data_IF_618920011879
#
_entry.id   IF_618920011879
#
_cell.length_a   1.000
_cell.length_b   1.000
_cell.length_c   1.000
_cell.angle_alpha   90.00
_cell.angle_beta   90.00
_cell.angle_gamma   90.00
#
_symmetry.space_group_name_H-M   'P 1'
#
loop_
_entity.id
_entity.type
_entity.pdbx_description
1 polymer ?
#
# COMPACT_ATOMS: atom_id res chain seq x y z
N UNK A 1 -31.57 -43.08 -25.92
CA UNK A 1 -30.55 -41.65 -26.16
C UNK A 1 -31.04 -40.82 -26.16
N UNK A 2 -31.50 -39.88 -26.64
CA UNK A 2 -32.34 -38.27 -26.58
C UNK A 2 -32.00 -38.01 -24.72
N UNK A 3 -32.71 -38.99 -23.77
CA UNK A 3 -32.85 -38.84 -22.60
C UNK A 3 -31.50 -38.32 -22.24
N UNK A 4 -30.47 -39.33 -22.53
CA UNK A 4 -28.91 -39.41 -21.44
C UNK A 4 -28.17 -38.42 -22.09
N UNK A 5 -28.35 -38.23 -23.47
CA UNK A 5 -27.35 -36.66 -23.84
C UNK A 5 -28.36 -35.39 -23.42
N UNK A 6 -29.44 -35.26 -23.29
CA UNK A 6 -30.32 -33.66 -22.35
C UNK A 6 -29.70 -33.95 -20.74
N UNK A 7 -29.45 -35.67 -20.41
CA UNK A 7 -29.36 -35.39 -18.88
C UNK A 7 -27.36 -35.11 -18.75
N UNK A 8 -26.65 -35.20 -19.50
CA UNK A 8 -25.37 -34.94 -19.78
C UNK A 8 -25.03 -33.74 -19.87
N UNK A 9 -26.08 -32.44 -20.74
CA UNK A 9 -25.64 -31.62 -21.10
C UNK A 9 -26.25 -30.86 -20.02
N UNK A 10 -27.22 -31.30 -19.17
CA UNK A 10 -28.18 -30.32 -18.10
C UNK A 10 -26.66 -30.26 -17.03
N UNK A 11 -26.08 -31.45 -16.67
CA UNK A 11 -25.28 -31.76 -15.37
C UNK A 11 -23.77 -31.34 -16.27
N UNK A 12 -22.94 -30.89 -17.11
CA UNK A 12 -22.11 -29.90 -17.32
C UNK A 12 -22.52 -28.70 -17.54
N UNK A 13 -23.23 -27.69 -17.73
CA UNK A 13 -23.80 -26.60 -17.33
C UNK A 13 -23.80 -26.20 -15.90
N UNK A 14 -24.31 -27.64 -15.15
CA UNK A 14 -24.02 -26.75 -14.15
C UNK A 14 -23.20 -26.73 -13.43
N UNK A 15 -22.04 -27.62 -13.57
CA UNK A 15 -20.92 -28.03 -13.46
C UNK A 15 -19.70 -26.45 -13.65
N UNK A 16 -20.17 -26.11 -14.96
CA UNK A 16 -19.63 -25.01 -15.42
C UNK A 16 -19.92 -23.48 -15.13
N UNK A 17 -21.15 -23.23 -14.42
CA UNK A 17 -21.80 -22.38 -13.85
C UNK A 17 -21.07 -22.26 -12.41
N UNK A 18 -20.98 -23.36 -11.58
CA UNK A 18 -20.67 -23.71 -10.41
C UNK A 18 -19.12 -23.47 -10.53
N UNK A 19 -18.01 -23.57 -11.15
CA UNK A 19 -16.91 -23.52 -11.85
C UNK A 19 -16.73 -21.68 -11.75
N UNK A 20 -17.72 -21.16 -12.41
CA UNK A 20 -17.77 -19.82 -12.48
C UNK A 20 -17.91 -18.97 -11.43
N UNK A 21 -19.41 -19.50 -10.77
CA UNK A 21 -18.98 -18.78 -9.57
C UNK A 21 -18.05 -18.90 -8.46
N UNK A 22 -17.57 -20.02 -8.69
CA UNK A 22 -16.04 -20.47 -7.42
C UNK A 22 -15.57 -18.89 -8.12
N UNK A 23 -15.02 -19.37 -9.21
CA UNK A 23 -14.11 -18.54 -10.04
C UNK A 23 -14.28 -16.68 -9.39
N UNK A 24 -15.25 -16.59 -9.87
CA UNK A 24 -15.62 -14.83 -9.77
C UNK A 24 -15.61 -14.98 -8.09
N UNK A 25 -15.91 -15.58 -7.29
CA UNK A 25 -15.64 -15.68 -5.81
C UNK A 25 -13.79 -15.55 -5.38
N UNK A 26 -13.54 -16.11 -5.87
CA UNK A 26 -12.03 -16.49 -5.74
C UNK A 26 -11.01 -15.37 -6.27
N UNK A 27 -11.65 -14.43 -7.09
CA UNK A 27 -11.08 -13.34 -7.88
C UNK A 27 -11.75 -11.78 -7.42
N UNK A 28 -12.61 -11.76 -6.34
CA UNK A 28 -13.09 -10.77 -5.45
C UNK A 28 -12.29 -10.50 -4.40
N UNK A 29 -10.90 -9.48 -5.50
CA UNK A 29 -10.26 -8.98 -4.38
C UNK A 29 -10.84 -8.26 -3.27
N UNK A 30 -10.39 -8.47 -2.18
CA UNK A 30 -10.93 -7.46 -1.23
C UNK A 30 -10.84 -5.96 -1.52
N UNK A 31 -11.85 -5.98 -1.94
CA UNK A 31 -12.31 -3.89 -2.21
C UNK A 31 -12.86 -3.99 -0.77
N UNK A 32 -12.89 -3.20 -0.12
CA UNK A 32 -13.43 -2.97 1.02
C UNK A 32 -13.80 -1.21 0.54
N UNK A 33 -15.01 -1.20 -0.13
CA UNK A 33 -15.43 0.71 -0.32
C UNK A 33 -16.16 0.99 0.83
N UNK A 34 -15.59 1.98 1.70
CA UNK A 34 -16.54 2.62 2.69
C UNK A 34 -16.25 4.24 2.18
N UNK A 35 -17.54 4.67 3.07
CA UNK A 35 -17.45 6.46 2.80
C UNK A 35 -16.46 7.08 4.06
N UNK A 36 -15.49 7.51 3.89
CA UNK A 36 -14.85 8.17 5.03
C UNK A 36 -14.37 9.23 4.66
N UNK A 37 -14.30 10.06 5.73
CA UNK A 37 -13.41 11.22 5.97
C UNK A 37 -12.08 10.95 6.11
N UNK A 38 -11.13 12.18 5.56
CA UNK A 38 -9.87 12.26 5.33
C UNK A 38 -9.24 12.00 6.84
N UNK A 39 -9.89 12.80 8.02
CA UNK A 39 -9.51 13.42 8.87
C UNK A 39 -10.00 11.86 10.35
N UNK A 40 -10.20 10.92 9.80
CA UNK A 40 -10.53 9.87 10.55
C UNK A 40 -9.20 8.74 10.54
N UNK A 41 -8.64 9.02 9.68
CA UNK A 41 -7.29 7.83 9.63
C UNK A 41 -6.17 8.43 11.04
N UNK A 42 -5.89 7.35 11.71
CA UNK A 42 -4.75 7.65 12.52
C UNK A 42 -3.71 7.36 12.09
N UNK A 43 -3.38 8.59 11.80
CA UNK A 43 -1.90 8.74 10.75
C UNK A 43 -0.83 9.95 11.95
N UNK A 44 0.60 9.10 12.05
CA UNK A 44 1.74 10.39 13.21
C UNK A 44 1.79 11.59 12.37
N UNK A 45 1.94 12.50 13.21
CA UNK A 45 2.54 13.48 11.93
C UNK A 45 4.00 13.95 11.68
N UNK A 46 4.49 12.84 11.95
CA UNK A 46 5.82 12.11 11.04
C UNK A 46 5.69 11.55 10.09
N UNK A 47 4.61 10.83 10.21
CA UNK A 47 4.32 9.90 8.61
C UNK A 47 5.00 10.97 7.27
N UNK A 48 5.87 9.97 6.67
CA UNK A 48 6.38 10.78 5.33
C UNK A 48 5.63 10.66 4.39
N UNK A 49 5.64 11.80 3.80
CA UNK A 49 4.35 12.15 2.71
C UNK A 49 4.88 13.28 1.53
N UNK A 50 4.45 13.02 -0.28
CA UNK A 50 4.88 13.65 -0.74
C UNK A 50 4.00 14.58 -1.65
N UNK A 51 4.00 15.36 -2.52
CA UNK A 51 2.90 15.96 -3.11
C UNK A 51 2.22 16.81 -2.57
N UNK A 52 0.83 17.36 -3.21
CA UNK A 52 0.42 18.22 -2.95
C UNK A 52 -1.37 17.85 -1.76
N UNK A 53 -0.59 18.65 -0.78
CA UNK A 53 -2.15 18.33 0.59
C UNK A 53 -3.27 18.66 -0.17
N UNK A 54 -3.30 19.49 -0.93
CA UNK A 54 -4.92 19.60 -1.39
C UNK A 54 -5.05 18.78 -2.79
N UNK A 55 -4.45 17.66 -2.96
CA UNK A 55 -4.68 17.20 -4.06
C UNK A 55 -5.65 16.06 -3.95
N UNK A 56 -6.31 15.66 -5.25
CA UNK A 56 -7.63 15.32 -4.94
C UNK A 56 -7.59 13.64 -4.72
N UNK A 57 -6.48 13.00 -5.01
CA UNK A 57 -6.23 11.73 -4.51
C UNK A 57 -5.42 11.65 -3.21
N UNK A 58 -5.33 11.01 -2.11
CA UNK A 58 -4.65 11.11 -1.15
C UNK A 58 -4.24 9.35 -1.18
N UNK A 59 -2.51 8.91 -1.20
CA UNK A 59 -2.72 7.47 -1.07
C UNK A 59 -1.89 7.20 -0.28
N UNK A 60 -2.49 6.73 1.01
CA UNK A 60 -1.75 5.78 2.13
C UNK A 60 -1.00 4.55 1.73
N UNK A 61 0.29 3.91 1.72
CA UNK A 61 1.18 3.12 1.05
C UNK A 61 1.50 2.66 3.12
N UNK A 62 1.03 1.37 3.36
CA UNK A 62 1.58 0.96 4.60
C UNK A 62 3.05 -0.03 4.10
N UNK A 63 4.39 0.50 4.42
CA UNK A 63 5.29 -0.19 3.92
C UNK A 63 6.56 -0.85 5.06
N UNK A 64 7.26 -1.51 4.05
CA UNK A 64 8.32 -1.99 5.18
C UNK A 64 9.66 -2.27 3.53
N UNK A 65 10.97 -1.15 4.05
CA UNK A 65 12.09 -0.90 3.22
C UNK A 65 12.43 -2.90 2.70
N UNK A 66 12.55 -3.59 3.55
CA UNK A 66 12.86 -4.64 3.28
C UNK A 66 12.12 -5.89 2.84
N UNK A 67 10.73 -5.27 2.39
CA UNK A 67 9.48 -5.79 1.94
C UNK A 67 9.84 -6.26 0.46
N UNK A 68 9.93 -7.75 -0.32
CA UNK A 68 10.09 -7.83 -1.80
C UNK A 68 8.78 -7.27 -2.54
N UNK A 69 7.52 -7.71 -2.04
CA UNK A 69 6.28 -6.92 -2.36
C UNK A 69 6.30 -5.42 -2.06
N UNK A 70 6.68 -4.89 -1.74
CA UNK A 70 6.51 -2.99 -1.38
C UNK A 70 7.62 -2.75 -2.88
N UNK A 71 8.90 -3.42 -2.79
CA UNK A 71 9.88 -2.93 -3.67
C UNK A 71 9.40 -3.39 -4.97
N UNK A 72 8.89 -4.38 -5.53
CA UNK A 72 7.96 -4.73 -6.36
C UNK A 72 6.75 -3.40 -7.03
N UNK A 73 5.91 -3.37 -5.84
CA UNK A 73 5.21 -2.34 -6.14
C UNK A 73 5.16 -1.32 -6.06
N UNK A 74 6.10 -0.79 -5.49
CA UNK A 74 6.78 0.36 -5.39
C UNK A 74 7.75 1.11 -7.41
N UNK A 75 8.27 -0.03 -7.81
CA UNK A 75 8.77 0.16 -8.56
C UNK A 75 7.87 0.17 -9.92
N UNK A 76 7.10 -0.71 -10.06
CA UNK A 76 5.68 -0.57 -10.93
C UNK A 76 4.67 0.52 -11.02
N UNK A 77 4.58 1.13 -9.87
CA UNK A 77 3.69 2.15 -9.78
C UNK A 77 4.37 3.96 -9.80
N UNK A 78 6.02 3.71 -9.87
CA UNK A 78 7.02 5.01 -9.39
C UNK A 78 6.74 5.59 -10.54
N UNK A 79 6.50 5.01 -11.80
CA UNK A 79 6.02 6.28 -13.19
C UNK A 79 5.03 7.01 -12.46
N UNK A 80 3.83 6.43 -12.46
CA UNK A 80 2.33 6.91 -12.42
C UNK A 80 2.44 8.12 -11.20
N UNK A 81 3.30 7.39 -9.97
CA UNK A 81 2.80 8.32 -8.73
C UNK A 81 3.59 9.65 -9.29
N UNK A 82 5.07 9.62 -10.00
CA UNK A 82 5.77 10.96 -10.26
C UNK A 82 5.06 11.43 -11.01
N UNK A 83 4.14 11.18 -11.75
CA UNK A 83 3.46 11.84 -12.93
C UNK A 83 2.14 12.73 -12.00
N UNK A 84 1.25 12.11 -11.23
CA UNK A 84 0.68 12.67 -10.83
C UNK A 84 0.86 13.19 -9.71
N UNK A 85 1.85 13.71 -8.87
CA UNK A 85 2.40 14.19 -8.05
C UNK A 85 3.00 15.78 -8.59
N UNK A 86 3.79 15.34 -9.77
CA UNK A 86 3.90 16.62 -10.51
C UNK A 86 3.06 17.26 -11.26
N UNK A 87 1.59 16.63 -11.45
CA UNK A 87 0.45 17.44 -11.83
C UNK A 87 0.04 18.30 -10.16
N UNK A 88 0.13 17.93 -9.12
CA UNK A 88 -0.21 18.22 -7.81
C UNK A 88 -1.84 17.39 -8.02
N UNK A 89 -1.87 16.23 -8.56
CA UNK A 89 -3.15 15.34 -8.21
C UNK A 89 -2.97 14.40 -7.11
N UNK A 90 -1.67 13.99 -6.87
CA UNK A 90 -2.19 12.72 -5.75
C UNK A 90 -0.96 13.57 -4.65
N UNK A 91 -1.27 13.06 -3.53
CA UNK A 91 -0.49 12.82 -2.30
C UNK A 91 -0.07 11.24 -2.22
N UNK A 92 0.88 11.32 -1.36
CA UNK A 92 1.46 9.81 -1.49
C UNK A 92 1.79 10.25 0.10
N UNK A 93 1.47 8.97 1.61
CA UNK A 93 1.72 8.90 2.21
C UNK A 93 2.49 7.84 2.64
N UNK A 94 3.60 7.62 3.32
CA UNK A 94 4.71 6.39 3.69
C UNK A 94 4.27 6.15 4.67
N UNK A 95 3.33 5.18 5.24
CA UNK A 95 3.44 5.04 6.79
C UNK A 95 3.97 3.60 7.10
N UNK A 96 4.76 3.92 7.94
CA UNK A 96 6.02 2.67 8.55
C UNK A 96 4.78 1.00 9.19
N UNK A 97 4.62 -0.10 8.45
CA UNK A 97 4.31 -1.10 8.73
C UNK A 97 5.79 -2.16 9.25
N UNK A 98 6.29 -2.19 9.97
CA UNK A 98 7.70 -3.11 9.59
C UNK A 98 7.35 -4.78 10.07
N UNK A 99 7.30 -4.86 8.86
CA UNK A 99 7.06 -6.76 9.23
C UNK A 99 8.36 -7.50 9.13
N UNK A 100 9.41 -7.06 8.87
CA UNK A 100 11.05 -7.28 8.86
C UNK A 100 11.82 -6.81 9.92
N UNK A 101 11.90 -7.21 11.27
CA UNK A 101 12.54 -6.87 12.35
C UNK A 101 13.74 -5.94 11.90
N UNK A 102 14.54 -6.42 10.90
CA UNK A 102 15.76 -5.99 10.43
C UNK A 102 15.65 -4.93 9.42
N UNK A 103 15.03 -4.13 9.48
CA UNK A 103 14.46 -3.06 9.03
C UNK A 103 14.22 -1.78 9.75
N UNK A 104 13.90 -1.84 10.37
CA UNK A 104 13.86 -0.77 11.98
C UNK A 104 14.64 -0.15 11.80
N UNK A 105 15.92 -0.33 11.66
CA UNK A 105 17.25 1.22 11.22
C UNK A 105 17.30 1.55 10.31
N UNK A 106 16.97 0.52 8.91
CA UNK A 106 16.38 1.48 7.91
C UNK A 106 15.56 2.69 8.11
N UNK A 107 14.29 2.08 8.57
CA UNK A 107 13.20 3.03 8.78
C UNK A 107 13.30 4.40 9.29
N UNK A 108 14.23 4.26 10.63
CA UNK A 108 14.51 5.41 11.53
C UNK A 108 15.28 6.31 10.43
N UNK A 109 16.64 5.76 9.96
CA UNK A 109 17.09 6.11 8.96
C UNK A 109 16.94 7.09 8.17
N UNK A 110 15.69 6.27 7.39
CA UNK A 110 14.87 7.06 6.49
C UNK A 110 14.35 8.20 6.64
N UNK A 111 13.47 8.68 7.99
CA UNK A 111 13.04 9.34 8.86
C UNK A 111 13.97 10.64 9.04
N UNK A 112 15.23 10.23 9.39
CA UNK A 112 16.22 11.27 9.41
C UNK A 112 16.49 11.89 8.18
N UNK A 113 16.84 10.95 7.16
CA UNK A 113 16.79 11.49 5.73
C UNK A 113 15.48 12.49 5.68
N UNK A 114 14.20 12.26 5.52
CA UNK A 114 13.25 13.06 5.19
C UNK A 114 13.17 14.29 6.50
N UNK A 115 13.60 14.17 7.44
CA UNK A 115 13.77 15.69 8.22
C UNK A 115 14.88 16.24 7.63
N UNK A 116 16.16 15.91 6.52
CA UNK A 116 16.83 16.75 6.16
C UNK A 116 16.75 17.22 4.49
N UNK A 117 16.04 16.49 4.11
CA UNK A 117 15.64 16.17 2.84
C UNK A 117 14.46 16.98 1.97
N UNK A 118 13.39 16.51 3.10
CA UNK A 118 12.39 16.65 2.76
C UNK A 118 11.65 16.13 1.35
N UNK A 119 11.38 16.53 0.49
CA UNK A 119 10.19 16.01 -1.00
C UNK A 119 11.57 15.33 -1.71
N UNK A 120 12.97 15.59 -1.68
CA UNK A 120 14.05 14.83 -2.21
C UNK A 120 14.25 13.15 -1.95
N UNK A 121 13.97 13.13 -0.55
CA UNK A 121 13.81 11.92 -0.01
C UNK A 121 12.67 10.64 -0.90
N UNK A 122 11.65 11.25 -1.67
CA UNK A 122 11.22 10.43 -2.74
C UNK A 122 12.01 9.22 -3.53
N UNK A 123 13.15 10.09 -3.91
CA UNK A 123 13.97 9.55 -4.91
C UNK A 123 14.98 8.62 -4.30
N UNK A 124 15.12 9.24 -3.07
CA UNK A 124 15.65 8.44 -2.39
C UNK A 124 14.93 6.76 -2.19
N UNK A 125 13.93 7.13 -1.11
CA UNK A 125 13.33 5.80 -1.75
C UNK A 125 13.03 4.93 -2.82
N UNK A 126 12.59 5.60 -3.95
CA UNK A 126 13.08 4.56 -5.28
C UNK A 126 14.57 4.28 -5.50
N UNK A 127 15.40 4.77 -4.31
CA UNK A 127 16.71 4.15 -4.78
C UNK A 127 16.75 2.66 -3.89
N UNK A 128 16.39 2.90 -2.84
CA UNK A 128 16.18 1.96 -1.81
C UNK A 128 15.98 1.07 -1.81
N UNK A 129 14.80 0.90 -2.29
CA UNK A 129 13.98 -0.78 -3.39
C UNK A 129 14.53 -0.88 -4.79
N UNK A 130 15.61 -0.72 -5.22
CA UNK A 130 16.72 -1.05 -6.30
C UNK A 130 18.11 -1.61 -5.72
N UNK A 131 18.60 -1.73 -4.31
CA UNK A 131 19.54 -1.43 -4.13
C UNK A 131 19.16 -2.88 -2.70
N UNK A 132 20.55 -3.81 -2.68
CA UNK A 132 19.99 -4.63 -1.62
C UNK A 132 20.81 -4.12 0.36
N UNK A 133 20.18 -4.91 0.90
CA UNK A 133 19.47 -4.20 2.52
C UNK A 133 20.62 -3.87 2.98
N UNK A 134 21.93 -4.17 3.08
CA UNK A 134 22.95 -4.20 3.72
C UNK A 134 23.70 -2.23 3.11
N UNK A 135 23.20 -2.59 1.64
CA UNK A 135 24.18 -1.26 0.91
C UNK A 135 22.76 0.02 1.16
N UNK A 136 21.42 -0.40 1.89
CA UNK A 136 20.59 0.55 2.02
C UNK A 136 20.93 1.49 3.31
N UNK A 137 21.03 0.65 4.33
CA UNK A 137 22.02 0.81 5.80
C UNK A 137 22.96 1.68 5.41
N UNK A 138 24.25 1.69 4.82
CA UNK A 138 25.30 1.86 4.03
C UNK A 138 24.93 3.61 3.55
N UNK A 139 24.06 3.75 2.80
CA UNK A 139 23.71 4.82 2.50
C UNK A 139 22.71 5.27 2.89
N UNK A 140 21.79 5.43 3.47
CA UNK A 140 20.57 6.11 5.02
C UNK A 140 21.79 6.44 6.12
N UNK A 141 23.08 6.02 6.82
CA UNK A 141 23.70 6.68 7.95
C UNK A 141 24.49 8.12 7.68
N UNK A 142 24.89 8.18 6.20
CA UNK A 142 24.86 9.65 6.50
C UNK A 142 23.74 10.96 6.92
N UNK A 143 22.91 10.27 7.14
CA UNK A 143 21.91 11.18 8.09
C UNK A 143 21.38 11.14 8.58
N UNK A 144 22.07 10.14 9.74
CA UNK A 144 21.90 10.50 11.44
C UNK A 144 21.16 11.12 11.86
N UNK A 145 20.48 10.83 12.68
CA UNK A 145 19.86 12.22 13.40
C UNK A 145 19.42 11.40 14.42
N UNK A 146 19.03 12.40 16.24
CA UNK A 146 18.60 11.99 17.13
C UNK A 146 17.10 11.84 17.72
N UNK A 147 16.36 12.75 16.75
CA UNK A 147 15.19 12.67 16.82
C UNK A 147 14.48 11.75 15.94
N UNK A 148 14.57 10.92 15.41
CA UNK A 148 13.68 9.79 14.59
C UNK A 148 12.88 9.00 15.01
N UNK A 149 11.93 8.35 15.11
CA UNK A 149 10.42 7.92 15.37
C UNK A 149 11.34 6.70 16.45
N UNK A 150 11.35 6.43 17.49
CA UNK A 150 11.25 4.61 17.66
C UNK A 150 10.93 3.78 17.28
N UNK A 151 11.36 2.32 17.27
CA UNK A 151 10.55 1.31 17.27
C UNK A 151 9.32 1.12 17.97
N UNK A 152 8.95 1.67 19.17
CA UNK A 152 7.74 1.83 19.94
C UNK A 152 6.70 2.92 19.21
N UNK A 153 7.07 3.99 18.74
CA UNK A 153 5.82 4.95 17.50
C UNK A 153 5.96 4.17 16.49
N UNK A 154 6.78 3.59 15.74
CA UNK A 154 6.53 2.74 14.51
C UNK A 154 5.43 1.79 15.29
N UNK A 155 5.71 0.69 16.00
CA UNK A 155 4.26 -0.26 16.28
C UNK A 155 3.14 0.72 16.91
N UNK A 156 3.37 1.73 17.44
CA UNK A 156 1.95 2.20 18.19
C UNK A 156 1.39 3.01 16.85
N UNK A 157 2.35 3.31 15.86
CA UNK A 157 1.11 4.11 14.63
C UNK A 157 1.05 2.67 13.51
N UNK A 158 1.60 1.49 13.88
CA UNK A 158 0.85 0.47 12.96
C UNK A 158 -0.47 -0.46 13.87
N UNK A 159 -0.40 -0.52 15.18
CA UNK A 159 -0.86 -0.79 16.09
C UNK A 159 -2.58 -0.31 15.56
N UNK A 160 -2.54 1.27 15.80
CA UNK A 160 -3.75 1.67 15.38
C UNK A 160 -4.09 1.99 13.94
N UNK A 161 -4.03 2.00 12.90
CA UNK A 161 -3.96 1.68 11.20
C UNK A 161 -4.47 0.53 11.44
N UNK A 162 -3.90 -0.30 11.85
CA UNK A 162 -4.29 -1.75 12.19
C UNK A 162 -5.50 -1.98 12.34
N UNK A 163 -5.97 -1.67 13.35
CA UNK A 163 -7.18 -1.42 14.43
C UNK A 163 -7.92 -0.99 13.61
N UNK A 164 -7.73 0.61 13.16
CA UNK A 164 -9.11 1.00 12.06
C UNK A 164 -9.60 0.69 11.17
N UNK A 165 -8.11 -0.29 10.12
CA UNK A 165 -8.49 -0.48 9.41
C UNK A 165 -9.55 -2.32 9.32
N UNK A 166 -9.18 -3.57 10.69
CA UNK A 166 -10.06 -4.11 11.22
C UNK A 166 -11.43 -3.87 11.56
N UNK A 167 -11.72 -2.57 11.92
CA UNK A 167 -12.67 -1.64 12.05
C UNK A 167 -14.00 -1.64 10.99
N UNK A 168 -13.28 -1.66 9.98
CA UNK A 168 -14.02 -1.43 8.32
C UNK A 168 -13.61 -2.60 7.50
N UNK A 169 -13.74 -4.00 8.45
CA UNK A 169 -13.26 -5.09 7.94
C UNK A 169 -12.67 -5.97 7.16
N UNK A 170 -11.40 -5.11 7.25
CA UNK A 170 -10.08 -5.66 6.50
C UNK A 170 -9.70 -6.72 7.57
N UNK A 171 -9.54 -8.15 7.18
CA UNK A 171 -8.80 -9.26 8.12
C UNK A 171 -7.77 -9.24 7.77
N UNK A 172 -6.89 -9.12 6.85
CA UNK A 172 -5.55 -9.56 6.44
C UNK A 172 -5.09 -7.88 6.09
N UNK A 173 -3.83 -7.90 6.64
CA UNK A 173 -2.89 -6.59 6.78
C UNK A 173 -1.56 -7.23 6.46
N UNK A 174 -0.94 -6.56 5.35
CA UNK A 174 0.63 -6.97 5.40
C UNK A 174 0.83 -5.58 4.93
N UNK A 175 2.09 -5.77 4.10
CA UNK A 175 3.04 -4.75 3.49
C UNK A 175 3.48 -5.45 1.85
N UNK A 176 2.81 -4.46 0.72
CA UNK A 176 2.34 -3.46 0.63
C UNK A 176 0.74 -3.72 1.10
N UNK A 177 0.37 -2.37 1.66
CA UNK A 177 -1.25 -2.10 2.07
C UNK A 177 -1.56 -0.76 1.20
N UNK A 178 -2.33 -0.64 0.64
CA UNK A 178 -2.62 0.66 0.07
C UNK A 178 -4.33 1.52 0.41
N UNK A 179 -4.58 2.25 0.91
CA UNK A 179 -5.60 3.25 1.32
C UNK A 179 -5.66 3.93 0.67
N UNK A 180 -6.52 4.35 -0.62
CA UNK A 180 -6.39 5.07 -1.75
C UNK A 180 -7.74 6.19 -1.30
N UNK A 181 -8.00 7.16 -0.90
CA UNK A 181 -8.98 8.36 -0.78
C UNK A 181 -8.93 9.23 -1.92
N UNK A 182 -10.04 9.00 -2.70
CA UNK A 182 -10.80 10.17 -3.66
C UNK A 182 -12.03 10.23 -3.82
N UNK A 183 -12.09 11.45 -4.28
CA UNK A 183 -13.59 12.11 -3.86
C UNK A 183 -14.74 11.37 -2.69
N UNK A 184 -14.09 11.56 -1.47
CA UNK A 184 -14.38 11.37 -0.18
C UNK A 184 -14.77 9.77 -0.06
N UNK A 185 -14.95 8.40 -1.20
CA UNK A 185 -14.73 7.33 -1.37
C UNK A 185 -12.80 7.11 -0.19
N UNK A 186 -12.80 5.72 -0.32
CA UNK A 186 -11.73 4.92 0.40
C UNK A 186 -12.15 3.81 0.04
N UNK A 187 -10.92 3.39 -0.91
CA UNK A 187 -10.56 2.13 -1.58
C UNK A 187 -9.13 1.45 -0.41
N UNK A 188 -9.69 -0.24 -0.06
CA UNK A 188 -8.36 -0.64 0.70
C UNK A 188 -7.43 -1.62 -0.62
N UNK A 189 -6.58 -1.93 -0.88
CA UNK A 189 -5.86 -2.62 -1.66
C UNK A 189 -4.99 -3.54 -0.57
N UNK A 190 -4.72 -5.04 -0.40
CA UNK A 190 -4.08 -5.34 0.08
C UNK A 190 -2.84 -6.18 -0.70
N UNK A 191 -1.82 -5.94 -0.44
CA UNK A 191 -0.38 -6.92 -1.27
C UNK A 191 -0.28 -5.80 -2.48
N UNK A 192 0.42 -6.26 -3.34
CA UNK A 192 1.27 -5.74 -4.82
C UNK A 192 -0.05 -6.01 -5.76
N UNK A 193 -1.00 -6.05 -6.15
CA UNK A 193 -2.14 -5.88 -6.89
C UNK A 193 -1.93 -4.09 -7.91
N UNK A 194 -1.19 -4.14 -8.68
CA UNK A 194 -0.71 -3.43 -9.39
C UNK A 194 -1.42 -2.44 -10.36
N UNK A 195 -2.50 -3.33 -10.77
CA UNK A 195 -3.46 -2.69 -11.83
C UNK A 195 -4.83 -2.34 -10.94
N UNK A 196 -4.76 -2.88 -10.05
CA UNK A 196 -6.01 -2.19 -8.86
C UNK A 196 -5.82 -0.88 -8.44
N UNK A 197 -4.81 -0.95 -7.88
CA UNK A 197 -3.57 0.22 -7.75
C UNK A 197 -3.93 1.50 -8.35
N UNK A 198 -3.48 1.24 -9.65
CA UNK A 198 -3.56 2.24 -11.17
C UNK A 198 -4.66 2.48 -11.21
N UNK A 199 -5.86 1.50 -11.29
CA UNK A 199 -7.28 1.87 -11.50
C UNK A 199 -7.80 2.64 -10.54
N UNK A 200 -7.41 2.71 -9.62
CA UNK A 200 -7.80 3.66 -8.80
C UNK A 200 -7.17 5.26 -8.33
N UNK A 201 -6.55 5.16 -8.57
CA UNK A 201 -5.86 6.27 -8.75
C UNK A 201 -5.63 6.92 -9.58
N UNK A 202 -5.88 6.55 -11.01
CA UNK A 202 -5.65 7.29 -12.45
C UNK A 202 -7.33 7.84 -12.64
N UNK A 203 -8.43 7.41 -12.37
CA UNK A 203 -9.71 7.59 -12.42
C UNK A 203 -10.20 9.07 -12.93
#
# INVERSE_FOLDING_TARGET
MRLITIAILAISILIITGVLIIYTKFTQTNIHQTTLSRDELPLPEWAISFGNRNASVVLIELFDLHCPACAYAHNQLDPLYRELIREGKMRIIFLDLIVHREAVLAHRLLHCAYSKLGEETYELITQLYRIDKTKQIELLKRYMCDNAPSEEDFKKAAEDIISYLRSRGVRQIGTPTFIIIRNGNVNIVVGANITEVESLISQ
#
